data_IF_412186571516
#
_entry.id   IF_412186571516
#
_cell.length_a   1.000
_cell.length_b   1.000
_cell.length_c   1.000
_cell.angle_alpha   90.00
_cell.angle_beta   90.00
_cell.angle_gamma   90.00
#
_symmetry.space_group_name_H-M   'P 1'
#
loop_
_entity.id
_entity.type
_entity.pdbx_description
1 polymer ?
#
# COMPACT_ATOMS: atom_id res chain seq x y z
N UNK A 1 -21.55 19.67 12.06
CA UNK A 1 -20.89 19.03 10.65
C UNK A 1 -20.45 19.93 9.85
N UNK A 2 -19.30 19.99 8.99
CA UNK A 2 -18.39 20.91 8.38
C UNK A 2 -19.14 20.97 6.76
N UNK A 3 -19.01 21.93 5.86
CA UNK A 3 -19.05 21.73 4.43
C UNK A 3 -18.38 20.92 3.48
N UNK A 4 -17.60 20.12 3.87
CA UNK A 4 -16.54 19.44 3.45
C UNK A 4 -17.06 17.58 3.96
N UNK A 5 -18.26 17.70 5.12
CA UNK A 5 -18.28 16.24 5.38
C UNK A 5 -18.98 15.60 4.75
N UNK A 6 -20.31 15.92 3.61
CA UNK A 6 -20.37 14.91 2.99
C UNK A 6 -20.02 14.62 1.64
N UNK A 7 -19.05 15.09 1.24
CA UNK A 7 -18.19 14.81 0.06
C UNK A 7 -16.73 13.98 0.87
N UNK A 8 -16.59 13.90 2.27
CA UNK A 8 -15.63 13.26 2.48
C UNK A 8 -16.11 12.04 3.20
N UNK A 9 -16.39 12.43 4.26
CA UNK A 9 -17.06 11.36 5.71
C UNK A 9 -18.19 10.38 5.30
N UNK A 10 -19.64 10.71 4.29
CA UNK A 10 -20.25 10.05 3.80
C UNK A 10 -20.45 9.20 2.73
N UNK A 11 -19.38 9.54 2.08
CA UNK A 11 -18.68 9.12 0.82
C UNK A 11 -17.76 7.88 1.17
N UNK A 12 -17.03 8.29 2.00
CA UNK A 12 -15.97 6.90 2.85
C UNK A 12 -17.09 6.05 3.37
N UNK A 13 -17.64 6.78 4.18
CA UNK A 13 -18.54 5.71 4.68
C UNK A 13 -19.56 4.66 4.05
N UNK A 14 -20.68 5.10 2.94
CA UNK A 14 -20.67 4.21 1.76
C UNK A 14 -20.25 2.79 1.18
N UNK A 15 -18.47 3.20 0.81
CA UNK A 15 -17.49 2.98 0.41
C UNK A 15 -17.36 1.39 1.21
N UNK A 16 -17.27 1.75 3.02
CA UNK A 16 -16.74 0.79 3.94
C UNK A 16 -18.33 -0.31 3.82
N UNK A 17 -19.33 0.46 3.84
CA UNK A 17 -20.40 -0.47 4.05
C UNK A 17 -20.71 -1.67 3.05
N UNK A 18 -19.92 -1.18 1.98
CA UNK A 18 -19.87 -2.28 0.74
C UNK A 18 -18.93 -3.08 0.71
N UNK A 19 -17.60 -2.40 1.26
CA UNK A 19 -15.98 -2.99 1.44
C UNK A 19 -15.62 -3.47 2.46
N UNK A 20 -16.57 -3.87 3.72
CA UNK A 20 -16.23 -4.00 5.20
C UNK A 20 -15.41 -5.67 4.76
N UNK A 21 -15.87 -6.08 4.18
CA UNK A 21 -15.38 -7.39 4.33
C UNK A 21 -13.78 -7.45 3.41
N UNK A 22 -13.58 -6.51 2.60
CA UNK A 22 -11.61 -6.42 2.66
C UNK A 22 -10.83 -6.28 3.38
N UNK A 23 -11.62 -5.20 4.45
CA UNK A 23 -10.83 -4.92 5.39
C UNK A 23 -10.46 -5.99 6.58
N UNK A 24 -12.14 -6.66 7.03
CA UNK A 24 -11.81 -7.96 7.35
C UNK A 24 -10.62 -8.91 7.21
N UNK A 25 -10.65 -9.02 6.25
CA UNK A 25 -9.86 -10.08 5.34
C UNK A 25 -8.42 -9.29 4.87
N UNK A 26 -7.70 -8.38 5.55
CA UNK A 26 -6.66 -7.69 4.98
C UNK A 26 -6.51 -7.63 3.75
N UNK A 27 -7.41 -7.64 2.89
CA UNK A 27 -6.74 -7.47 1.06
C UNK A 27 -7.64 -6.48 0.66
N UNK A 28 -7.38 -5.10 1.64
CA UNK A 28 -7.56 -3.92 0.75
C UNK A 28 -6.65 -3.13 0.16
N UNK A 29 -5.04 -3.65 0.55
CA UNK A 29 -4.14 -3.29 -0.33
C UNK A 29 -4.51 -3.78 -1.62
N UNK A 30 -4.84 -4.44 -2.57
CA UNK A 30 -4.74 -4.38 -3.63
C UNK A 30 -5.84 -3.45 -4.30
N UNK A 31 -6.50 -2.48 -3.67
CA UNK A 31 -7.18 -1.90 -4.22
C UNK A 31 -6.72 -0.41 -4.07
N UNK A 32 -7.21 0.46 -4.83
CA UNK A 32 -6.13 2.08 -5.02
C UNK A 32 -6.88 3.07 -3.82
N UNK A 33 -6.39 3.52 -3.35
CA UNK A 33 -7.04 4.96 -2.46
C UNK A 33 -8.25 5.53 -2.34
N UNK A 34 -8.83 5.67 -3.66
CA UNK A 34 -10.20 5.73 -4.07
C UNK A 34 -11.47 4.87 -3.58
N UNK A 35 -10.83 3.52 -3.42
CA UNK A 35 -11.85 2.75 -3.06
C UNK A 35 -11.56 2.27 -1.34
N UNK A 36 -10.58 3.04 -1.01
CA UNK A 36 -10.34 2.49 0.24
C UNK A 36 -11.53 3.37 1.69
N UNK A 37 -11.76 2.72 2.27
CA UNK A 37 -12.54 2.37 3.18
C UNK A 37 -12.23 3.84 4.56
N UNK A 38 -10.55 3.23 4.84
CA UNK A 38 -9.75 4.19 6.19
C UNK A 38 -8.60 3.70 5.45
N UNK A 39 -7.76 4.94 5.09
CA UNK A 39 -6.52 4.82 4.89
C UNK A 39 -5.41 4.45 6.36
N UNK A 40 -5.54 4.35 7.16
CA UNK A 40 -4.61 4.11 8.14
C UNK A 40 -4.66 2.61 8.12
N UNK A 41 -5.84 1.64 7.82
CA UNK A 41 -5.81 0.28 7.93
C UNK A 41 -4.68 0.07 6.83
N UNK A 42 -4.61 0.38 5.59
CA UNK A 42 -3.66 -0.01 4.76
C UNK A 42 -2.26 -0.31 5.50
N UNK A 43 -1.77 0.05 6.76
CA UNK A 43 -0.22 -0.31 7.07
C UNK A 43 -0.71 -1.70 8.02
N UNK A 44 -2.08 -1.85 8.81
CA UNK A 44 -1.87 -2.89 9.44
C UNK A 44 -2.07 -4.31 8.75
N UNK A 45 -3.24 -3.91 7.40
CA UNK A 45 -3.00 -5.21 6.53
C UNK A 45 -1.48 -5.65 5.84
N UNK A 46 -0.70 -4.44 5.57
CA UNK A 46 0.27 -5.07 5.04
C UNK A 46 1.21 -5.88 6.40
N UNK A 47 1.31 -5.08 7.60
CA UNK A 47 1.52 -5.90 8.92
C UNK A 47 1.18 -7.24 9.11
N UNK A 48 -0.06 -7.59 9.10
CA UNK A 48 -0.65 -8.93 9.32
C UNK A 48 0.37 -10.02 8.37
N UNK A 49 0.09 -9.50 6.59
CA UNK A 49 0.56 -10.71 5.73
C UNK A 49 1.87 -10.54 5.75
N UNK A 50 3.20 -9.80 6.15
CA UNK A 50 4.46 -9.96 6.84
C UNK A 50 4.59 -10.74 7.84
N UNK A 51 3.51 -10.60 8.73
CA UNK A 51 3.35 -10.94 10.23
C UNK A 51 3.00 -12.69 10.09
N UNK A 52 2.43 -12.98 8.90
CA UNK A 52 2.18 -14.68 8.37
C UNK A 52 3.24 -15.07 7.33
N UNK A 53 4.05 -13.99 6.64
CA UNK A 53 4.90 -14.92 6.31
C UNK A 53 5.99 -15.10 7.25
N UNK A 54 6.25 -14.73 8.04
CA UNK A 54 7.34 -14.07 8.75
C UNK A 54 7.99 -15.77 9.18
N UNK A 55 7.13 -16.27 9.87
CA UNK A 55 7.76 -18.14 10.53
C UNK A 55 8.04 -18.75 9.05
N UNK A 56 7.68 -18.75 7.81
CA UNK A 56 7.94 -19.52 6.92
C UNK A 56 9.38 -18.97 6.63
N UNK A 57 9.64 -17.45 6.23
CA UNK A 57 11.16 -16.67 6.20
C UNK A 57 12.00 -17.37 6.83
N UNK A 58 11.96 -17.21 8.72
CA UNK A 58 12.56 -17.69 9.61
C UNK A 58 12.90 -19.55 9.23
N UNK A 59 12.09 -20.02 8.98
CA UNK A 59 12.19 -21.50 8.95
C UNK A 59 13.19 -21.94 7.34
N UNK A 60 13.02 -21.12 6.71
CA UNK A 60 13.89 -21.07 5.05
C UNK A 60 15.11 -21.03 5.83
N UNK A 61 15.29 -19.89 6.61
CA UNK A 61 16.73 -19.26 6.72
C UNK A 61 17.37 -20.30 7.80
N UNK A 62 16.35 -20.62 8.71
CA UNK A 62 17.32 -21.85 9.78
C UNK A 62 17.39 -23.38 8.91
N UNK A 63 16.72 -23.83 7.81
CA UNK A 63 17.20 -24.81 7.16
C UNK A 63 18.17 -24.83 5.69
N UNK A 64 18.41 -23.34 5.05
CA UNK A 64 18.98 -23.04 4.14
C UNK A 64 19.85 -21.62 4.69
N UNK A 65 20.77 -21.72 5.40
CA UNK A 65 21.53 -20.03 5.87
C UNK A 65 21.78 -19.53 4.34
N UNK A 66 22.99 -19.90 3.98
CA UNK A 66 23.00 -19.32 2.55
C UNK A 66 22.06 -18.52 1.63
N UNK A 67 21.25 -19.55 1.51
CA UNK A 67 19.98 -19.30 0.21
C UNK A 67 19.16 -18.69 0.90
N UNK A 68 18.82 -18.41 2.06
CA UNK A 68 17.91 -17.83 3.02
C UNK A 68 18.27 -16.19 3.17
N UNK A 69 19.13 -16.31 3.14
CA UNK A 69 19.57 -14.49 3.50
C UNK A 69 20.09 -13.90 1.73
N UNK A 70 20.53 -15.03 0.94
CA UNK A 70 20.68 -14.28 -0.62
C UNK A 70 19.18 -14.16 -1.04
N UNK A 71 18.29 -15.17 -0.89
CA UNK A 71 17.11 -14.92 -1.19
C UNK A 71 16.30 -13.19 -0.33
N UNK A 72 16.10 -12.84 0.53
CA UNK A 72 15.67 -12.04 1.25
C UNK A 72 16.63 -10.35 0.48
N UNK A 73 17.69 -10.47 0.36
CA UNK A 73 18.44 -9.78 -0.40
C UNK A 73 17.96 -9.05 -1.45
N UNK A 74 17.99 -10.33 -2.39
CA UNK A 74 17.26 -10.06 -3.45
C UNK A 74 15.96 -9.77 -3.62
N UNK A 75 15.01 -10.21 -2.60
CA UNK A 75 13.56 -9.46 -2.93
C UNK A 75 13.63 -8.24 -2.33
N UNK A 76 14.52 -7.83 -1.09
CA UNK A 76 14.55 -6.09 -0.60
C UNK A 76 15.00 -5.26 -1.99
N UNK A 77 15.75 -5.73 -2.44
CA UNK A 77 16.95 -5.17 -3.77
C UNK A 77 15.73 -5.09 -4.98
N UNK A 78 14.72 -6.05 -5.26
CA UNK A 78 14.25 -6.04 -6.10
C UNK A 78 12.59 -5.03 -6.52
N UNK A 79 12.34 -5.15 -4.74
CA UNK A 79 11.01 -4.29 -4.17
C UNK A 79 11.22 -3.05 -4.70
N UNK A 80 12.46 -2.33 -4.03
CA UNK A 80 12.89 -0.94 -3.81
C UNK A 80 12.85 -0.57 -5.57
N UNK A 81 13.61 -1.26 -6.50
CA UNK A 81 14.56 -1.25 -7.74
C UNK A 81 12.67 -1.01 -8.67
N UNK A 82 12.01 -1.43 -8.23
CA UNK A 82 10.27 -2.05 -8.94
C UNK A 82 9.85 -0.60 -8.23
N UNK A 83 10.13 -0.18 -7.36
CA UNK A 83 9.32 1.61 -6.95
C UNK A 83 10.03 2.29 -7.22
N UNK A 84 10.81 1.90 -7.12
CA UNK A 84 12.20 3.15 -8.10
C UNK A 84 11.44 3.64 -9.72
N UNK A 85 11.57 2.65 -10.37
CA UNK A 85 11.46 2.38 -11.85
C UNK A 85 9.71 2.75 -11.82
N UNK A 86 9.06 2.63 -11.36
CA UNK A 86 7.62 2.88 -11.37
C UNK A 86 7.69 4.36 -11.07
N UNK A 87 8.07 4.95 -9.94
CA UNK A 87 8.39 6.00 -9.97
C UNK A 87 8.89 7.16 -10.61
N UNK A 88 9.64 7.00 -11.59
CA UNK A 88 10.20 7.78 -12.61
C UNK A 88 9.29 7.53 -13.74
N UNK A 89 8.60 6.27 -14.11
CA UNK A 89 7.93 5.74 -15.46
C UNK A 89 6.33 6.91 -15.15
N UNK A 90 5.70 6.82 -14.20
CA UNK A 90 4.48 7.27 -13.65
C UNK A 90 4.69 9.39 -13.45
N UNK A 91 5.81 9.14 -13.00
CA UNK A 91 6.40 10.75 -12.80
C UNK A 91 5.46 10.96 -12.04
N UNK A 92 5.19 9.98 -10.50
CA UNK A 92 4.70 10.64 -9.28
C UNK A 92 5.42 11.20 -8.33
N UNK A 93 5.37 12.49 -7.88
CA UNK A 93 5.40 13.29 -7.14
C UNK A 93 5.73 13.21 -5.56
N UNK A 94 6.23 12.11 -4.90
CA UNK A 94 6.34 11.78 -3.42
C UNK A 94 6.22 12.92 -2.47
N UNK A 95 6.76 14.26 -3.06
CA UNK A 95 6.54 15.71 -1.90
C UNK A 95 5.71 16.67 -2.97
N UNK A 96 4.85 17.13 -1.36
CA UNK A 96 3.57 18.21 -2.04
C UNK A 96 5.04 19.40 -1.52
N UNK A 97 4.65 20.19 -3.43
CA UNK A 97 5.35 21.07 -3.85
C UNK A 97 4.55 22.23 -3.94
N UNK A 98 4.88 23.51 -4.36
CA UNK A 98 3.54 24.82 -4.80
C UNK A 98 3.63 24.64 -5.65
N UNK A 99 2.55 24.59 -6.90
CA UNK A 99 2.68 24.21 -8.33
C UNK A 99 2.28 23.17 -8.81
N UNK A 100 2.16 22.18 -7.89
CA UNK A 100 1.53 20.69 -8.10
C UNK A 100 0.34 20.65 -8.85
N UNK A 101 0.07 19.86 -9.65
CA UNK A 101 -1.62 19.81 -10.48
C UNK A 101 -2.47 18.58 -9.34
N UNK A 102 -3.39 19.32 -8.96
CA UNK A 102 -4.26 18.17 -8.10
C UNK A 102 -4.26 16.92 -8.33
N UNK A 103 -4.41 16.66 -9.73
CA UNK A 103 -4.50 15.39 -10.36
C UNK A 103 -3.29 14.25 -9.99
N UNK A 104 -2.04 15.24 -10.29
CA UNK A 104 -1.16 13.79 -10.36
C UNK A 104 -0.65 13.81 -8.80
N UNK A 105 -1.11 14.46 -7.68
CA UNK A 105 -1.32 14.48 -6.26
C UNK A 105 -2.42 13.01 -6.04
N UNK A 106 -3.71 13.10 -6.38
CA UNK A 106 -4.45 11.96 -6.17
C UNK A 106 -3.54 10.44 -7.07
N UNK A 107 -3.19 11.03 -8.14
CA UNK A 107 -2.93 9.81 -8.98
C UNK A 107 -1.41 9.19 -8.26
N UNK A 108 -0.86 10.01 -7.78
CA UNK A 108 0.25 9.54 -5.98
C UNK A 108 0.04 8.92 -5.54
N UNK A 109 -1.16 9.82 -4.66
CA UNK A 109 -1.61 8.71 -3.57
C UNK A 109 -2.51 7.17 -4.36
N UNK A 110 -3.17 7.24 -5.49
CA UNK A 110 -3.56 5.95 -5.63
C UNK A 110 -2.84 4.96 -5.95
N UNK A 111 -1.63 5.39 -6.66
CA UNK A 111 -0.52 4.37 -7.38
C UNK A 111 0.13 3.83 -6.00
N UNK A 112 1.04 4.96 -5.28
CA UNK A 112 1.72 4.56 -4.05
C UNK A 112 1.36 3.34 -3.28
N UNK A 113 -0.09 3.12 -3.09
CA UNK A 113 -0.54 1.95 -1.95
C UNK A 113 -0.63 0.79 -2.98
N UNK A 114 -0.86 0.40 -4.09
CA UNK A 114 -0.98 -0.35 -4.93
C UNK A 114 0.17 -0.76 -5.50
N UNK A 115 1.01 -0.14 -6.36
CA UNK A 115 2.62 -0.27 -6.74
C UNK A 115 3.29 -1.03 -6.23
N UNK A 116 4.00 -2.05 -6.16
CA UNK A 116 5.16 -2.33 -5.27
C UNK A 116 6.08 -1.93 -5.63
#
# INVERSE_FOLDING_TARGET
SGPQWNLVITKHAQLCDIYWWRNFFYIHNFYGFKEMCLTHTHQLGIDMQLFLISPLLIYLIWKWKTFGWCFLTVISVLSTLLRFVKTINRKLSPVVYFGVPISQLFDTADLSYILP
#
